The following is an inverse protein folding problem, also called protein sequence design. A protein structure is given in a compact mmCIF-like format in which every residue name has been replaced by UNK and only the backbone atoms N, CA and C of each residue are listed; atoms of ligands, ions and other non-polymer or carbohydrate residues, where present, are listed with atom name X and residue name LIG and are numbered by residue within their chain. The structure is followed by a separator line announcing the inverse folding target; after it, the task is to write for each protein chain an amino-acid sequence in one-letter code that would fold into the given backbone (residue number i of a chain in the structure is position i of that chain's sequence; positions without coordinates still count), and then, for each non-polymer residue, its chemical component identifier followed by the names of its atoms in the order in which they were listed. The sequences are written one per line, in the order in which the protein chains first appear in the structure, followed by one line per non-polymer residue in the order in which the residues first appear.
data_IF_039764752430
#
_entry.id   IF_039764752430
#
_cell.length_a   1.000
_cell.length_b   1.000
_cell.length_c   1.000
_cell.angle_alpha   90.00
_cell.angle_beta   90.00
_cell.angle_gamma   90.00
#
_symmetry.space_group_name_H-M   'P 1'
#
loop_
_entity.id
_entity.type
_entity.pdbx_description
1 polymer ?
#
# COMPACT_ATOMS: atom_id res chain seq x y z
N UNK A 1 -8.70 -1.77 24.23
CA UNK A 1 -7.28 -1.68 23.09
C UNK A 1 -8.32 -3.00 21.94
N UNK A 2 -8.15 -2.25 20.57
CA UNK A 2 -7.93 -2.98 19.99
C UNK A 2 -7.72 -4.39 19.43
N UNK A 3 -8.04 -5.85 19.42
CA UNK A 3 -7.68 -6.87 19.53
C UNK A 3 -7.23 -7.60 17.93
N UNK A 4 -6.26 -7.55 17.36
CA UNK A 4 -5.50 -7.47 16.01
C UNK A 4 -5.16 -8.83 15.93
N UNK A 5 -5.83 -9.18 15.11
CA UNK A 5 -4.76 -10.86 14.53
C UNK A 5 -4.30 -10.51 13.50
N UNK A 6 -2.98 -11.01 12.73
CA UNK A 6 -2.88 -11.39 11.72
C UNK A 6 -2.31 -12.73 11.40
N UNK A 7 -2.94 -13.04 9.63
CA UNK A 7 -2.62 -13.53 8.86
C UNK A 7 -1.32 -13.17 8.18
N UNK A 8 -0.53 -14.69 8.03
CA UNK A 8 0.71 -14.13 7.08
C UNK A 8 1.51 -13.38 8.47
N UNK A 9 1.63 -13.75 9.15
CA UNK A 9 2.63 -12.48 10.45
C UNK A 9 4.44 -12.68 10.48
N UNK A 10 4.48 -13.58 9.30
CA UNK A 10 6.35 -13.78 9.38
C UNK A 10 6.39 -13.62 7.98
N UNK A 11 5.29 -13.10 6.76
CA UNK A 11 5.87 -12.12 6.21
C UNK A 11 6.54 -11.00 6.33
N UNK A 12 7.41 -9.97 5.42
CA UNK A 12 7.77 -8.78 5.50
C UNK A 12 6.64 -7.91 5.21
N UNK A 13 5.51 -7.72 5.16
CA UNK A 13 4.24 -7.19 5.93
C UNK A 13 3.87 -7.01 6.57
N UNK A 14 3.83 -8.73 6.94
CA UNK A 14 2.93 -9.29 7.92
C UNK A 14 3.82 -8.59 9.47
N UNK A 15 5.70 -8.72 9.04
CA UNK A 15 6.88 -8.46 10.01
C UNK A 15 6.53 -6.95 10.58
N UNK A 16 6.22 -6.24 9.73
CA UNK A 16 5.96 -4.81 9.46
C UNK A 16 4.75 -4.00 10.89
N UNK A 17 3.92 -5.19 10.15
CA UNK A 17 2.50 -5.24 11.03
C UNK A 17 2.90 -5.35 12.55
N UNK A 18 3.45 -6.16 13.24
CA UNK A 18 4.04 -6.69 14.01
C UNK A 18 4.75 -5.32 14.66
N UNK A 19 5.88 -4.98 14.24
CA UNK A 19 6.84 -3.94 14.54
C UNK A 19 5.91 -2.70 15.09
N UNK A 20 5.01 -2.17 14.25
CA UNK A 20 4.44 -0.78 14.15
C UNK A 20 2.98 -1.60 15.16
N UNK A 21 2.00 -2.41 15.63
CA UNK A 21 1.49 -2.43 16.08
C UNK A 21 1.84 -2.89 17.68
N UNK A 22 3.04 -3.53 18.16
CA UNK A 22 4.08 -3.70 19.19
C UNK A 22 3.98 -2.01 19.44
N UNK A 23 4.15 -1.26 18.76
CA UNK A 23 4.34 0.25 19.39
C UNK A 23 3.00 0.83 20.24
N UNK A 24 1.90 0.43 18.91
CA UNK A 24 0.60 1.00 19.44
C UNK A 24 -0.33 0.73 20.50
N UNK A 25 -0.44 2.26 21.14
CA UNK A 25 -0.83 2.37 22.66
C UNK A 25 -3.07 2.07 22.72
N UNK A 26 -3.07 1.76 21.66
CA UNK A 26 -4.83 1.25 21.49
C UNK A 26 -4.89 -0.08 21.12
N UNK A 27 -3.73 -0.73 20.44
CA UNK A 27 -4.14 -2.46 19.88
C UNK A 27 -3.47 -3.08 20.81
N UNK A 28 -3.70 -4.57 20.49
CA UNK A 28 -3.01 -5.86 20.78
C UNK A 28 -3.17 -6.67 20.10
N UNK A 29 -1.85 -7.41 19.79
CA UNK A 29 -1.41 -8.46 18.93
C UNK A 29 -2.39 -9.88 19.44
N UNK A 30 -3.59 -10.42 18.97
CA UNK A 30 -3.80 -11.31 19.55
C UNK A 30 -3.57 -12.60 18.99
N UNK A 31 -3.36 -12.48 17.86
CA UNK A 31 -2.58 -13.88 17.21
C UNK A 31 -1.84 -13.46 16.28
N UNK A 32 -0.91 -14.70 15.77
CA UNK A 32 0.66 -14.33 15.27
C UNK A 32 0.60 -15.48 13.89
N UNK A 33 -0.38 -15.22 12.88
CA UNK A 33 -1.06 -16.17 11.92
C UNK A 33 0.50 -16.52 10.84
N UNK A 34 0.75 -17.92 11.20
CA UNK A 34 1.95 -18.18 10.13
C UNK A 34 1.31 -20.07 9.41
N UNK A 35 1.36 -20.43 8.70
CA UNK A 35 1.93 -21.79 7.92
C UNK A 35 2.61 -22.36 8.21
N UNK A 36 3.44 -21.47 7.64
CA UNK A 36 4.95 -22.16 7.73
C UNK A 36 5.87 -22.50 9.07
N UNK A 37 5.11 -21.55 9.99
CA UNK A 37 5.87 -21.89 11.64
C UNK A 37 4.85 -21.86 12.57
N UNK A 38 3.45 -22.98 12.46
CA UNK A 38 2.96 -23.17 13.32
C UNK A 38 3.88 -23.82 14.84
N UNK A 39 3.29 -23.29 15.77
CA UNK A 39 3.72 -23.38 16.76
C UNK A 39 5.15 -23.33 17.84
N UNK A 40 5.39 -22.70 16.63
CA UNK A 40 7.08 -21.85 16.30
C UNK A 40 7.04 -20.54 17.10
N UNK A 41 7.75 -20.03 18.23
CA UNK A 41 8.04 -18.73 18.52
C UNK A 41 8.15 -17.77 17.74
N UNK A 42 7.56 -16.82 17.43
CA UNK A 42 7.53 -16.28 16.83
C UNK A 42 8.91 -15.37 16.50
N UNK A 43 9.59 -14.83 18.01
CA UNK A 43 11.36 -14.68 18.20
C UNK A 43 12.10 -15.23 17.53
N UNK A 44 11.65 -17.08 17.01
CA UNK A 44 12.45 -17.65 16.48
C UNK A 44 12.89 -17.73 14.86
N UNK A 45 11.86 -16.82 14.60
CA UNK A 45 11.87 -16.28 12.51
C UNK A 45 12.21 -15.29 12.91
N UNK A 46 12.35 -14.21 13.82
CA UNK A 46 12.93 -12.63 14.23
C UNK A 46 13.19 -12.57 14.85
N UNK A 47 15.39 -12.80 14.81
CA UNK A 47 15.46 -12.37 16.16
C UNK A 47 15.68 -11.39 16.88
N UNK A 48 15.45 -10.50 16.03
CA UNK A 48 15.24 -8.85 16.84
C UNK A 48 13.80 -8.75 17.44
N UNK A 49 13.02 -10.02 17.38
CA UNK A 49 11.77 -9.76 18.23
C UNK A 49 12.07 -10.51 19.47
N UNK A 50 13.67 -11.35 20.00
CA UNK A 50 13.71 -11.64 21.22
C UNK A 50 13.42 -10.58 22.45
N UNK A 51 12.99 -11.36 23.21
CA UNK A 51 12.44 -10.81 24.15
C UNK A 51 11.24 -9.38 24.14
N UNK A 52 10.87 -9.43 23.19
CA UNK A 52 10.13 -8.52 23.02
C UNK A 52 8.60 -9.14 22.58
N UNK A 53 8.32 -10.10 21.75
CA UNK A 53 7.56 -11.22 21.54
C UNK A 53 7.43 -12.50 21.59
N UNK A 54 6.75 -12.54 22.83
CA UNK A 54 7.10 -14.17 23.34
C UNK A 54 5.65 -14.86 23.04
N UNK A 55 5.32 -14.93 21.76
CA UNK A 55 4.50 -15.08 21.48
C UNK A 55 4.60 -16.42 20.38
N UNK A 56 3.97 -17.58 20.16
CA UNK A 56 3.88 -18.87 19.66
C UNK A 56 2.65 -18.36 18.26
N UNK A 57 3.41 -18.83 17.23
CA UNK A 57 2.85 -18.74 15.82
C UNK A 57 1.80 -20.06 15.68
N UNK A 58 0.33 -19.34 15.02
CA UNK A 58 -0.88 -20.04 14.99
C UNK A 58 -1.18 -20.37 13.75
N UNK A 59 -2.17 -21.12 13.44
CA UNK A 59 -2.65 -21.41 11.99
C UNK A 59 -3.24 -20.24 11.69
N UNK A 60 -4.22 -20.65 10.39
CA UNK A 60 -4.98 -19.15 10.08
C UNK A 60 -6.24 -19.87 9.57
N UNK A 61 -6.86 -20.61 10.85
CA UNK A 61 -8.00 -20.76 11.49
C UNK A 61 -9.12 -19.09 11.54
N UNK A 62 -10.06 -18.64 11.42
CA UNK A 62 -10.79 -17.59 10.89
C UNK A 62 -12.20 -17.85 11.99
N UNK A 63 -12.09 -19.01 12.19
CA UNK A 63 -13.13 -18.90 13.05
C UNK A 63 -12.75 -18.50 14.32
N UNK A 64 -12.14 -19.57 14.70
CA UNK A 64 -11.05 -19.42 16.16
C UNK A 64 -10.93 -17.47 16.52
N UNK A 65 -10.37 -17.30 15.12
CA UNK A 65 -9.21 -16.12 14.98
C UNK A 65 -10.37 -15.03 15.39
N UNK A 66 -11.91 -14.78 14.63
CA UNK A 66 -12.85 -14.12 14.44
C UNK A 66 -13.20 -13.97 16.10
N UNK A 67 -13.47 -15.25 16.75
CA UNK A 67 -14.09 -15.45 18.05
C UNK A 67 -13.13 -14.31 19.11
N UNK A 68 -11.83 -13.71 18.73
CA UNK A 68 -11.08 -13.48 20.14
C UNK A 68 -10.55 -11.85 19.20
N UNK A 69 -10.49 -11.98 17.86
CA UNK A 69 -10.05 -10.35 17.20
C UNK A 69 -11.08 -9.28 16.99
N UNK A 70 -10.71 -8.35 16.89
CA UNK A 70 -11.91 -7.16 16.49
C UNK A 70 -11.55 -6.78 15.32
N UNK A 71 -10.57 -6.53 14.58
CA UNK A 71 -9.82 -6.58 13.54
C UNK A 71 -9.03 -7.66 13.09
N UNK A 72 -8.53 -8.42 11.47
CA UNK A 72 -7.95 -9.51 10.84
C UNK A 72 -6.99 -8.60 9.73
N UNK A 73 -6.05 -8.61 9.98
CA UNK A 73 -5.04 -8.24 9.09
C UNK A 73 -4.67 -9.79 8.28
N UNK A 74 -4.51 -9.56 6.77
CA UNK A 74 -5.04 -11.12 5.71
C UNK A 74 -3.25 -10.05 5.24
N UNK A 75 -2.07 -10.61 5.74
CA UNK A 75 -1.23 -9.92 4.82
C UNK A 75 -0.34 -11.43 4.09
N UNK A 76 -0.99 -11.83 3.09
CA UNK A 76 -1.15 -13.43 2.32
C UNK A 76 -0.47 -13.26 0.81
N UNK A 77 -0.68 -14.63 0.08
CA UNK A 77 -0.56 -14.27 -1.32
C UNK A 77 -2.00 -14.15 -1.46
N UNK A 78 -1.97 -13.57 -2.88
CA UNK A 78 -3.37 -13.56 -3.71
C UNK A 78 -4.20 -14.55 -3.65
N UNK A 79 -5.90 -14.73 -3.83
CA UNK A 79 -6.79 -15.38 -3.48
C UNK A 79 -7.04 -16.20 -2.52
N UNK A 80 -6.16 -16.16 -1.33
CA UNK A 80 -6.22 -16.36 -0.02
C UNK A 80 -7.42 -15.72 1.30
N UNK A 81 -7.28 -14.62 1.25
CA UNK A 81 -8.01 -13.68 1.76
C UNK A 81 -9.54 -13.92 1.19
N UNK A 82 -9.84 -14.20 0.22
CA UNK A 82 -11.08 -14.03 -0.67
C UNK A 82 -11.61 -15.71 -0.34
N UNK A 83 -10.59 -16.66 -0.38
CA UNK A 83 -11.19 -17.91 0.41
C UNK A 83 -11.16 -18.05 1.73
N UNK A 84 -11.16 -17.19 2.41
CA UNK A 84 -10.92 -16.65 4.20
C UNK A 84 -12.73 -16.17 4.83
N UNK A 85 -12.79 -15.42 3.45
CA UNK A 85 -13.85 -14.15 3.94
C UNK A 85 -14.97 -14.84 3.63
N UNK A 86 -16.19 -14.36 4.25
CA UNK A 86 -17.31 -14.93 5.09
C UNK A 86 -18.18 -13.90 5.44
N UNK A 87 -19.74 -13.65 5.34
CA UNK A 87 -20.72 -13.02 5.96
C UNK A 87 -20.48 -13.13 7.44
N UNK A 88 -20.41 -14.54 7.90
CA UNK A 88 -20.15 -15.49 9.46
C UNK A 88 -19.18 -14.55 9.87
N UNK A 89 -18.11 -14.04 9.44
CA UNK A 89 -16.70 -13.94 9.68
C UNK A 89 -16.99 -11.95 9.50
N UNK A 90 -17.44 -11.89 8.56
CA UNK A 90 -17.64 -10.17 8.28
C UNK A 90 -18.63 -9.58 9.54
N UNK A 91 -19.19 -10.52 10.07
CA UNK A 91 -19.80 -9.90 11.16
C UNK A 91 -19.97 -9.64 12.47
N UNK A 92 -18.73 -10.19 12.66
CA UNK A 92 -18.00 -10.46 13.89
C UNK A 92 -16.69 -9.90 13.74
N UNK A 93 -16.32 -9.46 13.09
CA UNK A 93 -15.01 -8.71 12.71
C UNK A 93 -14.53 -7.93 11.73
N UNK A 94 -13.79 -6.60 11.62
CA UNK A 94 -13.29 -6.01 10.61
C UNK A 94 -12.34 -6.72 9.67
N UNK A 95 -11.89 -6.85 8.21
CA UNK A 95 -10.90 -7.47 7.65
C UNK A 95 -9.99 -6.35 6.69
N UNK A 96 -8.67 -5.90 6.90
CA UNK A 96 -7.80 -5.33 6.19
C UNK A 96 -7.58 -6.23 5.53
N UNK A 97 -7.33 -6.48 4.08
CA UNK A 97 -6.62 -6.81 3.31
C UNK A 97 -5.66 -6.58 2.83
N UNK A 98 -4.65 -6.83 3.23
CA UNK A 98 -3.28 -6.47 2.15
C UNK A 98 -2.68 -7.23 0.88
N UNK A 99 -3.49 -8.83 0.83
CA UNK A 99 -3.44 -9.12 -0.69
C UNK A 99 -3.73 -8.23 -1.81
N UNK A 100 -4.44 -8.64 -2.32
CA UNK A 100 -5.30 -7.66 -3.81
C UNK A 100 -6.72 -8.05 -3.85
N UNK A 101 -7.11 -8.81 -3.43
CA UNK A 101 -8.30 -9.97 -3.56
C UNK A 101 -9.40 -9.01 -3.78
N UNK A 102 -9.62 -7.78 -3.25
CA UNK A 102 -10.24 -6.61 -2.58
C UNK A 102 -10.60 -5.40 -3.82
N UNK A 103 -9.55 -5.08 -4.03
CA UNK A 103 -9.03 -3.92 -4.54
C UNK A 103 -9.38 -3.78 -6.07
N UNK A 104 -9.42 -4.65 -7.00
CA UNK A 104 -10.02 -4.45 -8.10
C UNK A 104 -11.90 -4.89 -8.30
N UNK A 105 -12.56 -3.62 -8.31
CA UNK A 105 -13.70 -3.43 -8.41
C UNK A 105 -14.73 -4.88 -9.35
N UNK A 106 -14.10 -4.55 -10.79
CA UNK A 106 -14.48 -5.63 -11.94
C UNK A 106 -13.93 -7.22 -11.81
N UNK A 107 -14.57 -8.22 -11.34
CA UNK A 107 -14.06 -9.17 -11.27
C UNK A 107 -13.40 -10.12 -12.39
N UNK A 108 -14.06 -9.61 -13.19
CA UNK A 108 -13.15 -10.27 -14.89
C UNK A 108 -11.76 -9.61 -15.17
N UNK A 109 -11.55 -8.30 -14.86
CA UNK A 109 -10.17 -7.82 -14.73
C UNK A 109 -9.56 -8.41 -13.78
N UNK A 110 -9.85 -8.47 -12.73
CA UNK A 110 -9.39 -9.29 -11.42
C UNK A 110 -8.28 -10.47 -11.79
N UNK A 111 -9.90 -11.56 -11.90
CA UNK A 111 -9.29 -12.59 -12.74
C UNK A 111 -8.23 -12.67 -14.32
N UNK A 112 -8.45 -12.18 -15.07
CA UNK A 112 -7.42 -11.78 -16.18
C UNK A 112 -6.20 -11.10 -15.69
N UNK A 113 -5.83 -10.34 -14.74
CA UNK A 113 -4.40 -10.10 -14.26
C UNK A 113 -3.81 -10.75 -13.09
N UNK A 114 -4.41 -11.32 -12.66
CA UNK A 114 -4.11 -12.68 -11.18
C UNK A 114 -4.07 -13.92 -11.58
N UNK A 115 -5.00 -14.10 -12.86
CA UNK A 115 -5.18 -16.03 -13.39
C UNK A 115 -5.49 -16.59 -12.47
N UNK A 116 -6.40 -15.95 -11.77
CA UNK A 116 -6.84 -16.84 -10.77
C UNK A 116 -8.42 -17.02 -10.35
N UNK A 117 -9.38 -17.55 -10.40
CA UNK A 117 -10.63 -17.24 -9.90
C UNK A 117 -10.80 -16.37 -8.63
N UNK A 118 -11.65 -15.55 -8.53
CA UNK A 118 -12.04 -14.84 -7.32
C UNK A 118 -12.73 -15.97 -6.33
N UNK A 119 -13.02 -16.36 -5.34
CA UNK A 119 -13.51 -16.81 -4.62
C UNK A 119 -14.82 -16.40 -3.73
N UNK A 120 -14.76 -15.10 -3.35
CA UNK A 120 -15.56 -14.19 -2.93
C UNK A 120 -16.23 -13.20 -3.35
N UNK A 121 -16.66 -13.34 -5.06
CA UNK A 121 -16.66 -11.95 -5.66
C UNK A 121 -18.55 -10.90 -5.26
N UNK A 122 -19.12 -11.72 -4.39
CA UNK A 122 -20.22 -11.11 -3.83
C UNK A 122 -19.63 -9.66 -2.42
N UNK A 123 -18.47 -10.35 -2.00
CA UNK A 123 -17.85 -8.82 -1.47
C UNK A 123 -17.33 -7.78 -2.01
N UNK A 124 -17.14 -8.06 -3.39
CA UNK A 124 -16.32 -7.02 -3.79
C UNK A 124 -16.90 -5.64 -3.99
N UNK A 125 -18.20 -5.59 -4.14
CA UNK A 125 -18.93 -4.51 -4.13
C UNK A 125 -18.58 -3.64 -3.13
N UNK A 126 -18.89 -4.58 -1.85
CA UNK A 126 -18.63 -3.66 -0.07
C UNK A 126 -17.51 -3.06 0.25
N UNK A 127 -16.22 -4.02 -0.35
CA UNK A 127 -15.04 -3.85 0.07
C UNK A 127 -14.77 -2.55 -0.20
N UNK A 128 -14.14 -1.62 0.51
CA UNK A 128 -13.67 -0.29 0.59
C UNK A 128 -12.19 -0.34 -0.20
N UNK A 129 -11.80 0.80 -0.81
CA UNK A 129 -10.20 0.79 -1.40
C UNK A 129 -9.92 1.64 -0.10
N UNK A 130 -8.70 1.13 0.47
CA UNK A 130 -8.11 1.58 2.04
C UNK A 130 -7.15 2.63 1.19
N UNK A 131 -7.07 3.39 0.50
CA UNK A 131 -6.69 4.63 0.67
C UNK A 131 -7.28 5.93 1.27
N UNK A 132 -6.52 5.96 2.69
CA UNK A 132 -6.93 6.95 3.52
C UNK A 132 -7.10 8.27 3.26
N UNK A 133 -6.02 8.61 2.31
CA UNK A 133 -6.20 10.34 2.13
C UNK A 133 -7.55 10.29 1.14
N UNK A 134 -8.30 9.42 0.17
CA UNK A 134 -8.71 9.58 -0.81
C UNK A 134 -10.32 9.07 -0.34
N UNK A 135 -10.69 7.80 0.37
CA UNK A 135 -11.72 7.41 1.00
C UNK A 135 -12.01 7.38 2.39
N UNK A 136 -11.44 8.32 2.95
CA UNK A 136 -11.83 8.38 4.14
C UNK A 136 -13.28 7.99 5.23
N UNK A 137 -14.00 8.64 4.62
CA UNK A 137 -15.56 8.99 4.99
C UNK A 137 -16.10 6.74 4.28
N UNK A 138 -15.75 6.13 4.00
CA UNK A 138 -16.04 4.85 3.74
C UNK A 138 -15.18 4.53 3.89
N UNK A 139 -13.92 3.93 4.32
CA UNK A 139 -12.92 3.98 5.22
C UNK A 139 -13.76 3.55 6.60
N UNK A 140 -13.89 4.71 7.54
CA UNK A 140 -14.56 4.82 8.39
C UNK A 140 -15.65 3.45 8.81
N UNK A 141 -16.61 3.55 8.02
CA UNK A 141 -17.60 2.50 7.95
C UNK A 141 -17.50 1.33 7.53
N UNK A 142 -16.23 1.02 6.87
CA UNK A 142 -16.26 -0.26 6.58
C UNK A 142 -15.92 -1.58 7.24
N UNK A 143 -16.36 -2.45 6.75
CA UNK A 143 -16.06 -3.65 7.52
C UNK A 143 -15.23 -4.97 7.12
N UNK A 144 -15.12 -4.68 5.72
CA UNK A 144 -13.93 -5.23 4.59
C UNK A 144 -13.28 -3.87 4.04
N UNK A 145 -12.01 -3.85 4.15
CA UNK A 145 -10.83 -2.67 3.35
C UNK A 145 -9.88 -3.74 3.14
N UNK A 146 -9.92 -2.73 1.17
CA UNK A 146 -8.93 -3.52 0.77
C UNK A 146 -7.70 -2.25 0.59
N UNK A 147 -6.44 -3.02 0.97
CA UNK A 147 -5.49 -2.13 1.61
C UNK A 147 -4.63 -1.66 0.45
N UNK A 148 -3.92 -0.79 -0.19
CA UNK A 148 -3.79 -0.91 -1.39
C UNK A 148 -2.37 -1.13 -1.68
N UNK A 149 -1.96 -1.32 -2.66
CA UNK A 149 -0.53 -1.79 -3.13
C UNK A 149 0.48 -1.13 -3.28
N UNK A 150 1.57 -1.51 -2.75
CA UNK A 150 2.53 -0.17 -2.83
C UNK A 150 2.79 0.78 -3.39
N UNK A 151 3.21 -0.04 -5.08
CA UNK A 151 3.55 0.87 -6.24
C UNK A 151 1.97 1.82 -6.08
N UNK A 152 0.76 1.37 -6.15
CA UNK A 152 -0.28 2.04 -6.36
C UNK A 152 -0.22 2.92 -5.16
N UNK A 153 -0.57 2.91 -4.14
CA UNK A 153 -0.34 3.90 -2.90
C UNK A 153 0.76 4.82 -3.84
N UNK A 154 1.77 4.86 -3.85
CA UNK A 154 2.71 5.94 -4.05
C UNK A 154 2.50 6.64 -5.59
N UNK A 155 1.96 6.01 -6.47
CA UNK A 155 1.83 6.75 -7.75
C UNK A 155 -0.06 7.11 -8.09
N UNK A 156 -1.14 6.52 -7.33
CA UNK A 156 -1.91 7.10 -7.03
C UNK A 156 -1.81 8.65 -6.26
N UNK A 157 -1.39 8.54 -5.25
CA UNK A 157 -1.12 9.93 -4.68
C UNK A 157 -0.48 10.74 -5.37
N UNK A 158 0.78 10.61 -5.69
CA UNK A 158 1.37 11.86 -6.51
C UNK A 158 0.68 12.07 -7.84
N UNK A 159 -0.18 11.40 -8.49
CA UNK A 159 -1.10 11.68 -9.80
C UNK A 159 -2.27 12.20 -9.46
N UNK A 160 -2.83 11.84 -8.12
CA UNK A 160 -4.50 11.97 -8.06
C UNK A 160 -4.88 13.43 -7.92
N UNK A 161 -4.28 14.64 -7.61
CA UNK A 161 -4.96 15.48 -7.64
C UNK A 161 -4.66 16.72 -8.74
N UNK A 162 -4.00 16.14 -9.74
CA UNK A 162 -3.77 16.53 -11.11
C UNK A 162 -4.99 16.13 -12.21
N UNK A 163 -4.50 14.60 -11.94
CA UNK A 163 -5.75 14.01 -12.69
C UNK A 163 -7.48 14.06 -12.29
N UNK A 164 -7.77 14.58 -11.01
CA UNK A 164 -9.15 14.93 -10.41
C UNK A 164 -9.29 16.37 -11.10
N UNK A 165 -8.25 17.13 -10.82
CA UNK A 165 -8.64 18.69 -11.56
C UNK A 165 -8.47 18.84 -13.46
N UNK A 166 -7.97 17.46 -13.81
CA UNK A 166 -8.04 17.34 -15.42
C UNK A 166 -6.81 18.27 -16.05
N UNK A 167 -5.87 18.77 -14.73
CA UNK A 167 -4.71 19.45 -15.37
C UNK A 167 -3.67 18.35 -16.25
N UNK A 168 -3.76 17.17 -16.11
CA UNK A 168 -3.01 16.43 -16.87
C UNK A 168 -3.45 15.59 -18.20
N UNK A 169 -3.31 15.38 -18.82
CA UNK A 169 -3.54 14.42 -20.09
C UNK A 169 -3.50 12.95 -20.10
N UNK A 170 -4.79 12.41 -19.44
CA UNK A 170 -4.76 10.79 -18.94
C UNK A 170 -3.77 9.86 -19.91
N UNK A 171 -4.08 10.13 -21.49
CA UNK A 171 -3.53 9.21 -22.38
C UNK A 171 -2.19 9.37 -22.63
N UNK A 172 -1.59 10.46 -21.64
CA UNK A 172 0.07 10.05 -21.72
C UNK A 172 0.53 9.76 -20.45
N UNK A 173 0.04 10.01 -19.44
CA UNK A 173 0.59 9.28 -18.31
C UNK A 173 1.15 8.25 -18.55
N UNK A 174 2.44 8.52 -18.02
CA UNK A 174 3.55 7.17 -17.78
C UNK A 174 4.10 7.40 -16.58
N UNK A 175 4.01 6.13 -15.84
CA UNK A 175 4.60 6.21 -14.51
C UNK A 175 5.97 5.19 -14.39
N UNK A 176 7.16 5.15 -14.29
CA UNK A 176 8.08 4.70 -13.90
C UNK A 176 8.44 4.43 -12.49
N UNK A 177 8.33 3.43 -12.34
CA UNK A 177 8.74 3.08 -10.58
C UNK A 177 9.95 2.28 -10.45
N UNK A 178 10.43 2.81 -9.17
CA UNK A 178 11.37 1.98 -8.48
C UNK A 178 11.05 1.48 -6.89
N UNK A 179 11.57 0.06 -6.97
CA UNK A 179 10.97 -0.27 -5.49
C UNK A 179 12.16 -1.35 -5.06
N UNK A 180 12.36 -0.91 -3.91
CA UNK A 180 13.49 -2.02 -3.27
C UNK A 180 12.93 -3.82 -3.24
N UNK A 181 14.18 -4.33 -3.06
CA UNK A 181 13.66 -5.67 -2.97
C UNK A 181 12.69 -6.18 -1.99
N UNK A 182 12.27 -5.67 -1.11
CA UNK A 182 11.86 -6.55 -0.44
C UNK A 182 10.07 -6.37 -0.45
N UNK A 183 9.83 -5.64 -1.83
CA UNK A 183 8.56 -5.16 -2.12
C UNK A 183 8.21 -6.28 -2.97
N UNK A 184 9.17 -7.68 -3.03
CA UNK A 184 9.14 -9.04 -3.96
C UNK A 184 8.40 -10.13 -3.05
N UNK A 185 8.91 -9.92 -1.73
CA UNK A 185 8.15 -10.35 -0.50
C UNK A 185 9.41 -11.74 0.04
N UNK A 186 9.22 -12.27 1.21
CA UNK A 186 10.70 -12.90 1.99
C UNK A 186 10.66 -14.56 1.36
N UNK A 187 9.70 -14.98 0.33
CA UNK A 187 9.93 -16.18 -0.16
C UNK A 187 10.97 -16.27 -1.47
N UNK A 188 11.86 -17.29 -0.96
CA UNK A 188 12.99 -17.60 -1.68
C UNK A 188 12.80 -17.66 -3.27
N UNK A 189 13.63 -16.81 -3.98
CA UNK A 189 13.23 -16.77 -5.63
C UNK A 189 14.50 -16.64 -6.01
N UNK A 190 15.08 -17.66 -7.49
CA UNK A 190 16.48 -17.08 -7.90
C UNK A 190 16.23 -15.63 -7.72
N UNK A 191 15.44 -14.81 -9.12
CA UNK A 191 15.83 -13.28 -9.00
C UNK A 191 15.55 -12.25 -7.81
N UNK A 192 15.46 -12.62 -7.17
CA UNK A 192 15.79 -12.42 -5.64
C UNK A 192 16.77 -12.59 -4.32
N UNK A 193 17.40 -13.73 -5.07
CA UNK A 193 18.80 -13.74 -4.21
C UNK A 193 20.16 -12.59 -4.40
N UNK A 194 20.78 -12.76 -3.13
CA UNK A 194 21.89 -11.50 -3.04
C UNK A 194 22.64 -11.19 -4.29
N UNK A 195 22.88 -12.38 -4.88
CA UNK A 195 23.96 -12.27 -6.41
C UNK A 195 22.83 -11.52 -7.35
N UNK A 196 21.47 -11.92 -7.07
CA UNK A 196 20.85 -11.60 -8.76
C UNK A 196 20.76 -10.05 -8.33
N UNK A 197 20.40 -9.65 -7.39
CA UNK A 197 20.19 -8.48 -6.98
C UNK A 197 20.81 -7.55 -6.59
N UNK A 198 22.22 -7.67 -5.95
CA UNK A 198 23.38 -6.73 -5.74
C UNK A 198 24.06 -6.02 -7.26
N UNK A 199 23.69 -4.97 -6.85
CA UNK A 199 24.75 -3.87 -8.44
C UNK A 199 23.85 -4.14 -9.58
N UNK A 200 22.73 -4.61 -9.17
CA UNK A 200 21.89 -4.89 -10.36
C UNK A 200 20.25 -4.26 -10.13
N UNK A 201 19.95 -3.29 -11.14
CA UNK A 201 18.82 -3.07 -11.22
C UNK A 201 18.23 -3.34 -12.81
N UNK A 202 16.79 -4.03 -13.13
CA UNK A 202 16.14 -4.47 -13.93
C UNK A 202 14.62 -4.25 -14.37
N UNK A 203 13.87 -3.74 -14.71
CA UNK A 203 12.94 -3.58 -15.07
C UNK A 203 11.92 -4.93 -15.13
N UNK A 204 10.62 -5.29 -14.80
CA UNK A 204 10.07 -6.17 -14.56
C UNK A 204 8.67 -6.57 -14.86
N UNK A 205 7.65 -6.98 -15.05
CA UNK A 205 6.07 -7.30 -15.38
C UNK A 205 6.02 -5.81 -16.31
N UNK A 206 6.79 -5.82 -17.48
CA UNK A 206 6.35 -4.84 -18.24
C UNK A 206 5.12 -5.09 -18.76
N UNK A 207 3.97 -3.85 -18.80
CA UNK A 207 2.47 -4.15 -19.63
C UNK A 207 2.26 -5.31 -18.77
N UNK A 208 2.29 -5.80 -17.87
CA UNK A 208 1.57 -6.81 -17.30
C UNK A 208 1.98 -7.27 -16.00
N UNK A 209 2.20 -6.14 -15.55
CA UNK A 209 2.48 -5.71 -14.07
C UNK A 209 1.05 -5.69 -13.57
N UNK A 210 0.52 -6.51 -11.98
CA UNK A 210 -0.40 -6.24 -11.15
C UNK A 210 -0.98 -5.47 -10.87
N UNK A 211 -0.38 -4.49 -11.07
CA UNK A 211 -0.88 -3.15 -10.00
C UNK A 211 -1.35 -1.93 -11.11
N UNK A 212 -0.90 -2.56 -11.86
CA UNK A 212 -1.29 -1.72 -13.34
C UNK A 212 -2.89 -1.29 -13.36
N UNK A 213 -3.63 -2.34 -13.42
CA UNK A 213 -4.86 -2.33 -13.20
C UNK A 213 -5.64 -1.41 -12.27
N UNK A 214 -5.08 -1.57 -11.03
CA UNK A 214 -5.71 -0.72 -9.65
C UNK A 214 -5.15 0.47 -10.05
N UNK A 215 -4.12 1.21 -11.03
CA UNK A 215 -3.60 2.71 -11.01
C UNK A 215 -4.86 3.25 -11.66
N UNK A 216 -4.90 2.41 -13.21
CA UNK A 216 -5.98 2.78 -13.82
C UNK A 216 -7.33 2.79 -13.30
N UNK A 217 -8.26 1.61 -12.85
CA UNK A 217 -9.20 1.86 -11.52
C UNK A 217 -9.23 3.37 -10.73
N UNK A 218 -8.10 3.35 -9.87
CA UNK A 218 -8.22 4.37 -9.33
C UNK A 218 -8.51 5.85 -9.79
N UNK A 219 -7.59 6.33 -10.53
CA UNK A 219 -7.40 7.74 -11.79
C UNK A 219 -8.00 7.72 -12.19
N UNK A 220 -8.95 6.85 -12.90
CA UNK A 220 -10.48 6.61 -13.59
C UNK A 220 -11.21 6.95 -12.86
N UNK A 221 -11.47 6.72 -11.32
CA UNK A 221 -12.71 7.64 -10.39
C UNK A 221 -11.67 8.65 -10.69
N UNK A 222 -10.64 9.17 -10.13
CA UNK A 222 -10.12 10.16 -9.75
C UNK A 222 -11.10 11.05 -11.22
N UNK A 223 -10.63 11.09 -12.81
CA UNK A 223 -10.71 11.80 -13.19
C UNK A 223 -12.08 11.99 -14.56
N UNK A 224 -13.27 10.43 -13.83
CA UNK A 224 -14.90 10.22 -14.55
C UNK A 224 -14.56 9.56 -15.71
N UNK A 225 -13.56 8.94 -15.84
CA UNK A 225 -13.10 8.57 -17.31
C UNK A 225 -12.15 7.17 -17.24
N UNK A 226 -12.83 6.02 -18.17
CA UNK A 226 -11.47 5.31 -17.89
C UNK A 226 -10.19 5.45 -18.46
N UNK A 227 -9.23 5.05 -18.01
CA UNK A 227 -7.79 5.19 -17.92
C UNK A 227 -6.98 3.82 -18.14
N UNK A 228 -6.18 4.15 -19.77
CA UNK A 228 -4.95 2.89 -19.45
C UNK A 228 -4.04 4.06 -20.05
N UNK A 229 -2.76 3.48 -18.84
CA UNK A 229 -1.40 4.48 -18.72
C UNK A 229 -0.16 3.18 -18.95
N UNK A 230 0.70 3.71 -18.91
CA UNK A 230 2.10 2.87 -18.91
C UNK A 230 2.64 2.99 -17.56
N UNK A 231 2.40 1.23 -16.97
CA UNK A 231 3.65 1.49 -15.43
C UNK A 231 4.18 1.03 -16.04
N UNK A 232 5.62 0.92 -15.02
CA UNK A 232 6.91 0.08 -15.64
C UNK A 232 7.71 0.16 -14.41
N UNK A 233 7.18 -0.72 -13.40
CA UNK A 233 8.07 -0.94 -12.16
C UNK A 233 9.64 -1.44 -12.52
N UNK A 234 10.48 -1.19 -11.78
CA UNK A 234 11.77 -1.69 -11.29
C UNK A 234 12.22 -2.07 -10.08
N UNK A 235 13.06 -3.36 -9.79
CA UNK A 235 13.56 -3.76 -8.82
C UNK A 235 15.45 -2.97 -8.62
N UNK A 236 15.25 -2.23 -7.77
CA UNK A 236 16.37 -1.92 -7.48
C UNK A 236 17.28 -2.62 -6.47
N UNK A 237 18.53 -2.14 -6.48
CA UNK A 237 19.47 -2.85 -5.49
C UNK A 237 19.42 -2.12 -3.83
N UNK A 238 18.22 -1.72 -3.31
CA UNK A 238 18.01 -1.55 -2.31
C UNK A 238 17.15 -2.28 -1.24
N UNK A 239 16.93 -2.40 0.28
CA UNK A 239 16.10 -3.37 0.40
C UNK A 239 14.47 -2.93 0.94
N UNK A 240 14.17 -1.05 1.28
CA UNK A 240 13.21 -0.38 1.02
C UNK A 240 13.11 0.49 0.44
N UNK A 241 11.58 1.13 0.34
CA UNK A 241 12.11 2.25 -0.25
C UNK A 241 11.07 2.00 -1.86
N UNK A 242 9.79 3.02 -2.44
CA UNK A 242 9.55 3.47 -3.74
C UNK A 242 9.88 4.48 -3.98
N UNK A 243 10.17 4.75 -5.10
CA UNK A 243 10.30 6.09 -5.80
C UNK A 243 9.67 5.66 -7.37
N UNK A 244 8.52 7.26 -7.58
CA UNK A 244 7.49 7.00 -8.55
C UNK A 244 7.88 8.04 -9.34
N UNK A 245 8.57 8.21 -10.91
CA UNK A 245 8.90 9.03 -11.57
C UNK A 245 7.19 9.28 -12.33
N UNK A 246 6.85 10.41 -12.33
CA UNK A 246 5.25 10.24 -13.92
C UNK A 246 5.67 11.39 -14.38
N UNK A 247 4.97 11.42 -15.16
CA UNK A 247 5.10 12.15 -17.21
C UNK A 247 3.98 11.88 -17.34
N UNK A 248 3.55 13.54 -17.97
CA UNK A 248 1.94 13.57 -18.82
C UNK A 248 2.01 15.06 -19.25
N UNK A 249 1.73 14.97 -20.28
CA UNK A 249 1.25 16.46 -21.07
C UNK A 249 -0.10 17.25 -19.82
N UNK A 250 0.95 18.56 -19.66
CA UNK A 250 -0.11 19.62 -19.52
C UNK A 250 -1.49 19.70 -20.28
N UNK A 251 -2.99 19.74 -19.78
CA UNK A 251 -4.13 20.27 -20.40
C UNK A 251 -4.11 21.54 -21.05
N UNK A 252 -3.71 21.95 -20.45
CA UNK A 252 -3.34 23.88 -20.11
C UNK A 252 -2.13 24.57 -19.80
N UNK A 253 -1.50 26.01 -20.44
CA UNK A 253 -0.67 26.34 -19.50
C UNK A 253 -0.96 26.62 -18.40
N UNK A 254 0.21 26.34 -17.36
CA UNK A 254 -0.19 26.44 -16.01
C UNK A 254 0.98 27.01 -15.28
N UNK A 255 1.24 27.49 -13.93
CA UNK A 255 2.41 28.28 -13.37
C UNK A 255 3.10 26.87 -12.49
N UNK A 256 4.07 27.46 -11.53
CA UNK A 256 4.53 26.44 -10.40
C UNK A 256 3.10 26.70 -9.55
N UNK A 257 3.09 27.50 -9.43
CA UNK A 257 2.05 28.10 -8.46
C UNK A 257 0.56 27.36 -8.67
N UNK A 258 -0.13 27.52 -9.98
CA UNK A 258 -1.13 26.89 -9.84
C UNK A 258 -1.17 25.47 -9.60
N UNK A 259 -0.29 24.44 -10.09
CA UNK A 259 -0.30 23.17 -9.71
C UNK A 259 -0.04 22.85 -8.07
N UNK A 260 1.01 23.83 -7.87
CA UNK A 260 1.09 23.95 -5.66
C UNK A 260 0.03 24.27 -5.34
N UNK A 261 -0.92 24.83 -5.60
CA UNK A 261 -2.16 25.47 -5.15
C UNK A 261 -3.07 24.30 -5.47
N UNK A 262 -3.24 23.53 -6.56
CA UNK A 262 -3.74 22.08 -6.72
C UNK A 262 -3.58 20.87 -5.48
N UNK A 263 -2.74 20.38 -5.37
CA UNK A 263 -1.74 19.56 -4.89
C UNK A 263 -2.48 20.14 -3.17
N UNK A 264 -1.87 21.35 -2.73
CA UNK A 264 -2.63 22.01 -1.23
C UNK A 264 -4.11 21.82 -0.93
N UNK A 265 -5.01 21.84 -2.31
CA UNK A 265 -6.37 22.06 -2.52
C UNK A 265 -6.44 20.68 -1.61
N UNK A 266 -5.93 19.36 -1.54
CA UNK A 266 -6.58 18.01 -1.86
C UNK A 266 -5.54 17.51 -0.14
N UNK A 267 -3.94 18.15 -0.20
CA UNK A 267 -3.45 17.43 0.98
C UNK A 267 -2.60 18.20 2.10
N UNK A 268 -2.99 19.75 1.83
CA UNK A 268 -2.71 20.70 2.61
C UNK A 268 -2.76 19.89 4.22
N UNK A 269 -3.91 19.17 3.87
CA UNK A 269 -4.68 18.86 5.89
C UNK A 269 -4.44 17.30 6.38
N UNK A 270 -3.36 16.63 5.09
CA UNK A 270 -2.93 15.17 4.92
C UNK A 270 -1.72 15.06 6.26
N UNK A 271 -1.75 14.43 7.11
CA UNK A 271 -1.11 14.46 7.81
C UNK A 271 0.32 13.58 7.60
N UNK A 272 0.31 12.75 6.50
CA UNK A 272 1.37 11.99 5.82
C UNK A 272 1.83 12.13 4.43
N UNK A 273 1.33 13.43 3.83
CA UNK A 273 1.62 13.75 2.62
C UNK A 273 2.50 15.20 2.70
N UNK A 274 3.83 14.92 2.52
CA UNK A 274 4.56 16.06 2.37
C UNK A 274 4.74 16.54 0.40
N UNK A 275 4.14 17.99 0.40
CA UNK A 275 4.79 18.37 -0.68
C UNK A 275 5.96 19.00 -0.69
N UNK A 276 7.16 19.06 -1.43
CA UNK A 276 8.00 19.42 -1.16
C UNK A 276 8.39 21.08 -1.14
N UNK A 277 9.19 21.79 -1.14
CA UNK A 277 9.06 23.12 -1.50
C UNK A 277 10.11 22.68 -3.25
N UNK A 278 9.68 24.01 -3.93
CA UNK A 278 10.16 24.14 -5.12
C UNK A 278 12.17 23.86 -5.54
N UNK A 279 12.13 23.34 -6.60
CA UNK A 279 13.42 22.65 -6.66
C UNK A 279 14.17 21.36 -5.66
N UNK A 280 12.88 20.71 -4.95
CA UNK A 280 13.72 19.82 -4.12
C UNK A 280 13.00 19.07 -4.08
N UNK A 281 13.41 16.95 -4.80
CA UNK A 281 12.69 16.28 -5.43
C UNK A 281 12.68 15.13 -4.17
N UNK A 282 11.78 14.07 -4.10
CA UNK A 282 11.78 13.12 -3.12
C UNK A 282 13.26 11.64 -2.87
N UNK A 283 13.93 11.76 -1.90
CA UNK A 283 14.42 10.38 -1.62
C UNK A 283 13.76 9.34 -0.97
N UNK A 284 14.08 8.35 -1.37
CA UNK A 284 13.33 6.80 -0.29
C UNK A 284 14.13 6.82 0.80
N UNK A 285 15.21 7.59 1.30
CA UNK A 285 16.01 8.17 2.52
C UNK A 285 14.78 8.62 3.28
N UNK A 286 14.26 9.58 2.54
CA UNK A 286 13.77 11.07 3.70
C UNK A 286 12.26 10.15 3.69
N UNK A 287 12.08 8.86 3.86
CA UNK A 287 10.35 8.12 3.92
C UNK A 287 10.68 6.87 4.84
N UNK A 288 12.25 6.71 4.50
CA UNK A 288 12.62 4.98 5.28
C UNK A 288 11.34 4.53 6.76
N UNK A 289 11.24 3.69 6.95
CA UNK A 289 10.42 3.41 7.58
C UNK A 289 9.26 4.24 8.66
N UNK A 290 8.77 5.37 8.10
CA UNK A 290 7.56 5.73 8.15
C UNK A 290 6.29 6.04 7.35
N UNK A 291 5.56 6.23 7.68
CA UNK A 291 4.21 6.61 6.91
C UNK A 291 3.83 7.63 5.97
N UNK A 292 5.20 8.42 5.89
CA UNK A 292 5.26 9.45 4.83
C UNK A 292 4.89 9.16 3.65
N UNK A 293 4.69 10.18 2.83
CA UNK A 293 4.86 10.06 1.32
C UNK A 293 5.29 11.70 0.92
N UNK A 294 6.31 11.81 -0.05
CA UNK A 294 6.79 12.97 -0.23
C UNK A 294 6.95 13.24 -1.77
N UNK A 295 6.44 13.91 -1.69
CA UNK A 295 5.62 14.51 -3.73
C UNK A 295 6.38 15.84 -3.90
N UNK A 296 7.11 15.68 -5.34
CA UNK A 296 7.62 16.88 -5.58
C UNK A 296 7.50 17.04 -7.47
N UNK A 297 7.11 17.89 -7.81
CA UNK A 297 7.34 17.93 -9.19
C UNK A 297 7.84 19.23 -10.28
N UNK A 298 8.28 19.20 -11.42
CA UNK A 298 8.70 19.99 -12.23
C UNK A 298 7.45 20.48 -13.30
N UNK A 299 7.42 21.56 -13.94
CA UNK A 299 7.09 21.51 -15.06
C UNK A 299 8.74 22.33 -15.93
N UNK A 300 8.59 20.92 -16.77
CA UNK A 300 9.48 21.25 -18.17
C UNK A 300 8.70 21.54 -19.47
N UNK A 301 8.37 23.24 -19.28
CA UNK A 301 8.33 23.85 -20.27
C UNK A 301 8.32 23.46 -21.66
N UNK A 302 10.18 23.40 -21.88
CA UNK A 302 10.23 23.00 -23.14
C UNK A 302 9.61 21.74 -24.04
N UNK A 303 9.19 21.06 -22.92
CA UNK A 303 8.66 19.63 -23.75
C UNK A 303 6.78 19.90 -23.92
N UNK A 304 6.39 21.09 -22.65
CA UNK A 304 4.72 20.66 -22.42
C UNK A 304 4.13 19.88 -21.41
N UNK A 305 5.42 19.55 -21.16
CA UNK A 305 5.13 18.08 -19.96
C UNK A 305 5.42 18.53 -18.56
N UNK A 306 4.49 17.72 -17.19
CA UNK A 306 4.93 17.89 -16.07
C UNK A 306 5.74 16.41 -15.45
N UNK A 307 6.83 16.66 -15.05
CA UNK A 307 7.00 15.53 -13.97
C UNK A 307 7.02 15.50 -12.76
N UNK A 308 6.08 14.42 -11.97
CA UNK A 308 5.80 14.32 -10.90
C UNK A 308 6.36 13.12 -9.96
N UNK A 309 7.17 13.65 -9.06
CA UNK A 309 8.00 12.25 -8.60
C UNK A 309 7.67 12.19 -6.96
N UNK A 310 6.75 10.72 -6.41
CA UNK A 310 6.51 10.32 -5.04
C UNK A 310 7.74 9.73 -4.75
N UNK A 311 7.69 9.70 -3.32
CA UNK A 311 8.70 8.43 -2.42
C UNK A 311 7.89 8.14 -1.47
N UNK A 312 8.19 6.68 -0.80
CA UNK A 312 7.36 6.47 0.09
C UNK A 312 8.47 5.26 0.63
N UNK A 313 8.31 4.65 2.00
CA UNK A 313 8.52 2.90 2.19
C UNK A 313 7.82 2.26 1.83
N UNK A 314 8.05 1.63 0.68
CA UNK A 314 7.24 0.39 0.15
C UNK A 314 6.63 -1.16 1.47
N UNK A 315 6.90 -0.94 2.71
CA UNK A 315 6.64 -2.10 3.85
C UNK A 315 5.64 -0.69 4.72
N UNK A 316 5.96 0.32 4.75
CA UNK A 316 5.05 1.30 5.73
C UNK A 316 4.13 1.65 5.08
N UNK A 317 4.02 2.48 4.87
CA UNK A 317 3.27 3.74 3.75
C UNK A 317 2.43 3.07 2.45
N UNK A 318 3.61 2.13 1.87
CA UNK A 318 2.83 1.06 1.05
C UNK A 318 2.46 -0.08 1.54
N UNK A 319 1.87 -0.66 2.58
CA UNK A 319 1.84 -1.90 3.49
C UNK A 319 1.23 -1.42 4.44
N UNK A 320 2.07 -1.61 5.35
CA UNK A 320 1.51 -2.08 7.16
C UNK A 320 0.88 -0.82 8.10
N UNK A 321 1.86 0.75 7.19
CA UNK A 321 1.13 1.41 8.27
C UNK A 321 -0.09 1.99 7.46
N UNK A 322 -0.16 1.97 5.75
CA UNK A 322 -1.26 2.03 5.41
C UNK A 322 -2.75 1.08 5.68
N UNK A 323 -2.16 -0.17 5.84
CA UNK A 323 -3.00 -0.79 6.96
C UNK A 323 -3.47 -0.78 8.36
N UNK A 324 -2.22 -0.16 9.21
CA UNK A 324 -3.00 0.13 10.69
C UNK A 324 -3.85 2.00 10.59
N UNK A 325 -3.11 2.56 9.36
CA UNK A 325 -4.50 3.91 9.29
C UNK A 325 -5.62 3.73 8.90
N UNK A 326 -6.43 2.41 8.20
CA UNK A 326 -7.24 2.26 8.32
C UNK A 326 -7.83 1.58 9.50
N UNK A 327 -6.92 0.94 10.18
CA UNK A 327 -7.64 0.53 11.17
C UNK A 327 -7.60 1.38 12.12
N UNK A 328 -7.13 2.61 12.21
CA UNK A 328 -7.58 3.70 13.34
C UNK A 328 -8.45 4.06 12.89
N UNK A 329 -8.93 4.55 11.72
CA UNK A 329 -10.35 5.68 10.86
C UNK A 329 -10.96 4.20 11.21
N UNK A 330 -11.15 2.91 11.17
CA UNK A 330 -12.27 1.88 11.14
C UNK A 330 -12.59 2.22 12.38
N UNK A 331 -11.88 2.16 13.45
CA UNK A 331 -12.20 2.29 15.26
C UNK A 331 -12.82 3.69 15.75
N UNK A 332 -12.66 4.38 14.96
CA UNK A 332 -12.30 6.14 14.75
C UNK A 332 -11.52 6.91 16.28
N UNK A 333 -10.32 6.06 15.94
CA UNK A 333 -8.97 6.67 16.17
C UNK A 333 -8.40 7.85 15.46
N UNK A 334 -7.52 8.69 15.92
CA UNK A 334 -7.37 9.80 14.96
C UNK A 334 -5.97 8.89 13.73
N UNK A 335 -5.63 9.08 12.83
CA UNK A 335 -5.25 8.10 11.42
C UNK A 335 -3.44 7.99 11.88
N UNK A 336 -3.16 8.78 13.02
CA UNK A 336 -1.46 8.97 13.10
C UNK A 336 -1.24 8.05 14.36
N UNK A 337 -2.30 7.34 15.09
CA UNK A 337 -2.02 6.30 16.59
C UNK A 337 -1.07 5.33 15.84
N UNK A 338 0.28 5.34 16.83
CA UNK A 338 0.81 4.49 16.73
C UNK A 338 1.83 4.15 14.78
N UNK A 339 1.58 5.55 14.25
CA UNK A 339 2.39 5.70 12.92
C UNK A 339 3.15 7.56 13.08
N UNK A 340 3.03 7.94 14.46
CA UNK A 340 3.93 8.87 14.51
C UNK A 340 5.81 8.05 14.73
N UNK A 341 6.11 7.72 13.63
CA UNK A 341 7.39 7.05 13.08
C UNK A 341 8.35 8.28 12.38
N UNK A 342 9.25 8.87 13.08
CA UNK A 342 10.40 9.52 12.00
C UNK A 342 10.96 8.50 11.10
N UNK A 343 11.10 9.39 10.19
CA UNK A 343 12.27 8.31 9.56
C UNK A 343 13.29 8.09 9.73
N UNK A 344 13.94 6.98 9.09
CA UNK A 344 15.18 6.56 9.42
C UNK A 344 16.58 7.68 8.71
N UNK A 345 17.84 7.88 8.82
CA UNK A 345 18.70 8.23 8.56
C UNK A 345 20.04 8.14 9.26
N UNK A 346 20.96 7.46 8.53
CA UNK A 346 21.03 7.44 7.23
C UNK A 346 20.44 6.18 6.38
#
# INVERSE_FOLDING_TARGET
MIRAGIIGSTGYAGAELVRILMGHKDAEIVWYGSRSYIDKKYASVYQNMFQIVDAVCMDDNMDELAAVADVIFTATPQGLCASLVNEDILSKVKIIDLSADFRIKDVATYEKWYGIEHKSPEFIKEAVYGLCEINREDVKKARLIANPGCYTTCSILTAYPLAKEGLIDMDTLIIDAKSGTSGAGRGAKVPNLFCEVNENMKAYGIASHRHTPEIEEQLGYACGHPVVLNFTPHLVPMNRGILATEYAKLTKDVSYEDVKAVYEKYYKDEKFIRLLDEGVYPETKWVEGSNYVDIGFKIDERTGRIIMIGAIDNLVKGAAGQAVQNMNLAFGLTEDTGLDLVPMFP
#
